data_IF_823571761904
#
_entry.id   IF_823571761904
#
_cell.length_a   1.000
_cell.length_b   1.000
_cell.length_c   1.000
_cell.angle_alpha   90.00
_cell.angle_beta   90.00
_cell.angle_gamma   90.00
#
_symmetry.space_group_name_H-M   'P 1'
#
loop_
_entity.id
_entity.type
_entity.pdbx_description
1 polymer ?
#
# COMPACT_ATOMS: atom_id res chain seq x y z
N UNK A 1 22.11 2.55 -5.57
CA UNK A 1 22.16 2.07 -4.28
C UNK A 1 21.19 0.80 -4.46
N UNK A 2 20.69 0.27 -3.37
CA UNK A 2 20.03 -0.93 -2.74
C UNK A 2 18.71 0.00 -2.69
N UNK A 3 17.53 -0.52 -3.37
CA UNK A 3 16.33 0.25 -2.99
C UNK A 3 15.47 -1.53 -1.59
N UNK A 4 14.20 -1.06 -1.13
CA UNK A 4 13.47 -1.38 0.21
C UNK A 4 12.51 -2.00 -0.40
N UNK A 5 12.62 -2.56 -0.50
CA UNK A 5 10.63 -3.26 -0.81
C UNK A 5 10.34 -4.03 0.04
N UNK A 6 9.25 -4.10 -0.21
CA UNK A 6 8.68 -5.07 0.72
C UNK A 6 8.35 -6.55 0.48
N UNK A 7 8.66 -7.84 0.93
CA UNK A 7 8.79 -9.01 0.44
C UNK A 7 6.89 -9.50 0.25
N UNK A 8 6.71 -9.67 -1.01
CA UNK A 8 5.21 -10.44 -0.96
C UNK A 8 5.37 -11.71 -0.86
N UNK A 9 4.00 -11.66 -0.15
CA UNK A 9 3.28 -12.75 1.22
C UNK A 9 2.64 -13.51 -0.31
N UNK A 10 1.87 -13.07 -0.82
CA UNK A 10 1.19 -13.77 -1.87
C UNK A 10 1.77 -14.00 -2.82
N UNK A 11 2.23 -15.43 -3.11
CA UNK A 11 3.10 -15.87 -4.21
C UNK A 11 2.11 -15.87 -5.66
N UNK A 12 2.96 -16.05 -6.56
CA UNK A 12 2.32 -16.49 -8.06
C UNK A 12 1.08 -17.49 -8.57
N UNK A 13 1.64 -18.52 -7.91
CA UNK A 13 0.09 -19.29 -7.94
C UNK A 13 -1.05 -19.10 -7.07
N UNK A 14 -0.98 -18.49 -6.04
CA UNK A 14 -2.20 -17.68 -4.93
C UNK A 14 -2.81 -16.39 -6.12
N UNK A 15 -1.80 -15.46 -6.24
CA UNK A 15 -2.15 -14.29 -7.43
C UNK A 15 -2.81 -15.32 -8.83
N UNK A 16 -2.65 -16.22 -9.54
CA UNK A 16 -3.50 -16.79 -10.77
C UNK A 16 -4.87 -17.64 -10.18
N UNK A 17 -4.36 -17.59 -8.42
CA UNK A 17 -5.77 -18.41 -8.51
C UNK A 17 -6.96 -17.33 -8.39
N UNK A 18 -6.68 -16.31 -7.74
CA UNK A 18 -7.39 -14.99 -7.61
C UNK A 18 -7.84 -14.31 -8.71
N UNK A 19 -7.07 -14.33 -9.52
CA UNK A 19 -7.07 -13.80 -11.13
C UNK A 19 -8.05 -14.43 -11.33
N UNK A 20 -8.14 -16.02 -11.45
CA UNK A 20 -9.39 -16.72 -12.08
C UNK A 20 -10.99 -16.62 -11.78
N UNK A 21 -10.68 -16.29 -9.74
CA UNK A 21 -11.68 -15.68 -9.20
C UNK A 21 -12.71 -14.58 -9.56
N UNK A 22 -11.48 -13.44 -10.10
CA UNK A 22 -12.52 -12.48 -10.33
C UNK A 22 -12.67 -12.37 -12.11
N UNK A 23 -12.36 -13.39 -12.90
CA UNK A 23 -12.80 -13.77 -14.14
C UNK A 23 -13.75 -13.77 -14.48
N UNK A 24 -14.23 -12.78 -15.65
CA UNK A 24 -16.41 -13.03 -15.95
C UNK A 24 -16.47 -13.90 -17.21
N UNK A 25 -17.30 -15.23 -16.28
CA UNK A 25 -17.71 -15.82 -16.98
C UNK A 25 -18.93 -15.90 -17.77
N UNK A 26 -19.00 -16.52 -19.21
CA UNK A 26 -20.28 -16.82 -19.90
C UNK A 26 -21.44 -17.22 -19.14
N UNK A 27 -22.27 -17.09 -17.84
CA UNK A 27 -23.35 -17.92 -17.83
C UNK A 27 -24.27 -18.13 -18.61
N UNK A 28 -24.95 -19.82 -18.98
CA UNK A 28 -25.72 -20.29 -19.93
C UNK A 28 -27.01 -19.14 -20.17
N UNK A 29 -27.58 -18.76 -21.16
CA UNK A 29 -28.06 -17.65 -21.62
C UNK A 29 -28.17 -16.24 -21.44
N UNK A 30 -26.70 -15.83 -20.61
CA UNK A 30 -26.19 -14.62 -20.67
C UNK A 30 -25.47 -13.90 -21.87
N UNK A 31 -25.87 -12.93 -22.58
CA UNK A 31 -24.38 -12.22 -23.33
C UNK A 31 -23.31 -11.76 -22.20
N UNK A 32 -22.20 -12.36 -22.46
CA UNK A 32 -21.23 -11.86 -21.81
C UNK A 32 -20.03 -12.29 -22.31
N UNK A 33 -19.25 -12.11 -22.64
CA UNK A 33 -17.79 -12.14 -23.14
C UNK A 33 -16.95 -13.58 -22.04
N UNK A 34 -16.27 -14.09 -22.54
CA UNK A 34 -15.62 -15.61 -21.61
C UNK A 34 -13.94 -14.57 -20.94
N UNK A 35 -13.97 -13.70 -20.08
CA UNK A 35 -12.61 -13.39 -19.90
C UNK A 35 -11.29 -14.49 -19.53
N UNK A 36 -10.30 -14.27 -19.52
CA UNK A 36 -8.65 -15.42 -19.84
C UNK A 36 -7.58 -14.48 -19.10
N UNK A 37 -7.23 -14.93 -18.02
CA UNK A 37 -5.78 -14.31 -17.55
C UNK A 37 -4.71 -14.21 -19.03
N UNK A 38 -4.53 -13.61 -19.51
CA UNK A 38 -3.54 -13.51 -20.63
C UNK A 38 -1.75 -13.22 -19.43
N UNK A 39 -2.23 -12.30 -19.03
CA UNK A 39 -0.40 -11.44 -18.47
C UNK A 39 -0.97 -11.49 -16.30
N UNK A 40 -0.05 -12.24 -15.93
CA UNK A 40 0.36 -12.22 -14.48
C UNK A 40 1.63 -11.62 -14.24
N UNK A 41 2.05 -9.98 -13.90
CA UNK A 41 3.68 -9.67 -13.34
C UNK A 41 2.98 -9.15 -12.16
N UNK A 42 4.52 -9.23 -11.04
CA UNK A 42 5.03 -8.61 -9.93
C UNK A 42 5.39 -7.81 -10.27
N UNK A 43 4.72 -6.18 -9.74
CA UNK A 43 5.40 -4.67 -9.96
C UNK A 43 5.09 -4.32 -8.15
N UNK A 44 6.43 -3.04 -8.67
CA UNK A 44 6.59 -2.92 -7.23
C UNK A 44 6.13 -0.76 -7.48
N UNK A 45 4.75 -0.94 -6.46
CA UNK A 45 4.18 0.92 -6.40
C UNK A 45 5.91 1.36 -5.49
N UNK A 46 6.12 2.59 -5.97
CA UNK A 46 6.56 3.27 -4.80
C UNK A 46 5.88 3.96 -3.64
N UNK A 47 6.06 4.00 -2.25
CA UNK A 47 5.27 4.58 -1.46
C UNK A 47 6.69 5.68 -0.72
N UNK A 48 6.08 6.62 -0.14
CA UNK A 48 6.52 7.61 0.70
C UNK A 48 7.02 6.61 2.25
N UNK A 49 7.82 6.04 3.06
CA UNK A 49 8.08 5.78 4.28
C UNK A 49 8.50 7.00 5.34
N UNK A 50 8.18 7.79 6.37
CA UNK A 50 8.10 8.74 7.28
C UNK A 50 8.09 7.88 8.58
N UNK A 51 9.71 7.51 8.82
CA UNK A 51 9.47 7.30 10.70
C UNK A 51 9.40 8.47 11.29
N UNK A 52 8.95 8.08 12.43
CA UNK A 52 8.86 8.82 13.41
C UNK A 52 8.78 8.75 14.74
N UNK A 53 8.35 9.68 15.83
CA UNK A 53 8.87 9.08 17.15
C UNK A 53 7.61 10.55 17.82
N UNK A 54 6.23 9.80 18.58
CA UNK A 54 5.25 10.61 18.28
C UNK A 54 4.70 10.59 20.00
N UNK A 55 4.00 11.41 20.67
CA UNK A 55 4.29 11.81 22.08
C UNK A 55 3.00 11.44 22.38
N UNK A 56 2.11 10.20 23.18
CA UNK A 56 1.16 10.29 23.31
C UNK A 56 0.92 10.30 25.04
N UNK A 57 -0.36 11.01 25.42
CA UNK A 57 -0.64 11.59 26.52
C UNK A 57 -1.14 10.13 27.10
N UNK A 58 -1.05 10.10 28.20
CA UNK A 58 -1.55 9.21 29.17
C UNK A 58 -2.65 8.82 29.50
N UNK A 59 -4.02 7.72 30.40
CA UNK A 59 -4.93 8.40 30.86
C UNK A 59 -4.72 9.02 32.35
N UNK A 60 -5.90 9.92 32.68
CA UNK A 60 -5.61 10.20 34.00
C UNK A 60 -5.10 9.33 35.25
N UNK A 61 -5.30 8.07 34.98
CA UNK A 61 -5.31 6.86 35.80
C UNK A 61 -3.89 6.45 35.84
N UNK A 62 -3.47 6.39 34.67
CA UNK A 62 -1.76 5.68 34.33
C UNK A 62 -0.63 6.99 34.44
N UNK A 63 -1.47 8.20 34.91
CA UNK A 63 -0.38 9.27 35.21
C UNK A 63 -0.19 9.55 36.37
N UNK A 64 -0.72 8.68 37.17
CA UNK A 64 -0.59 8.70 38.97
C UNK A 64 0.96 7.84 39.30
N UNK A 65 1.36 7.14 38.47
CA UNK A 65 2.39 5.92 38.47
C UNK A 65 3.53 6.30 37.58
N UNK A 66 3.94 7.77 36.88
CA UNK A 66 4.97 7.78 36.44
C UNK A 66 5.19 9.34 34.99
N UNK A 67 5.97 9.51 34.44
CA UNK A 67 5.85 10.46 33.23
C UNK A 67 4.50 10.60 32.59
N UNK A 68 3.58 11.85 31.96
CA UNK A 68 2.65 11.81 31.96
C UNK A 68 2.26 11.78 30.37
N UNK A 69 3.47 10.75 29.45
CA UNK A 69 3.42 10.51 28.22
C UNK A 69 4.11 9.58 27.90
N UNK A 70 3.42 8.88 27.39
CA UNK A 70 4.07 7.71 25.93
C UNK A 70 5.23 8.42 25.00
N UNK A 71 6.40 7.51 24.83
CA UNK A 71 7.15 7.85 23.02
C UNK A 71 7.14 6.48 22.52
N UNK A 72 6.13 6.90 21.59
CA UNK A 72 6.04 5.38 20.45
C UNK A 72 6.95 6.04 19.09
N UNK A 73 7.63 4.56 18.82
CA UNK A 73 8.35 5.04 17.68
C UNK A 73 7.19 3.96 16.37
N UNK A 74 7.58 4.81 15.42
CA UNK A 74 6.32 4.33 14.13
C UNK A 74 7.05 4.63 12.80
N UNK A 75 6.02 3.96 11.79
CA UNK A 75 6.15 4.54 10.69
C UNK A 75 5.34 4.85 10.12
N UNK A 76 5.14 5.78 8.80
CA UNK A 76 3.58 5.54 8.17
C UNK A 76 3.82 5.52 6.66
N UNK A 77 3.27 5.15 5.78
CA UNK A 77 3.73 5.09 4.36
C UNK A 77 2.72 5.89 3.72
N UNK A 78 2.96 6.46 2.66
CA UNK A 78 2.07 7.63 1.82
C UNK A 78 2.11 7.17 0.69
N UNK A 79 1.24 7.09 -0.40
CA UNK A 79 0.94 7.40 -1.58
C UNK A 79 1.43 8.18 -2.71
N UNK A 80 2.49 7.32 -3.34
CA UNK A 80 3.28 8.46 -3.87
C UNK A 80 3.11 10.14 -4.54
N UNK A 81 1.96 9.72 -4.82
CA UNK A 81 1.35 10.68 -5.63
C UNK A 81 0.20 12.43 -5.29
N UNK A 82 -0.45 11.51 -4.27
CA UNK A 82 -1.78 12.21 -3.59
C UNK A 82 -1.55 12.51 -2.55
N UNK A 83 -0.45 11.52 -1.85
CA UNK A 83 0.29 11.80 -0.27
C UNK A 83 -0.86 11.48 0.98
N UNK A 84 -1.87 10.53 0.00
CA UNK A 84 -2.76 9.27 1.15
C UNK A 84 -2.06 8.85 1.86
N UNK A 85 -2.58 8.56 3.24
CA UNK A 85 -2.04 7.43 4.30
C UNK A 85 -2.15 6.13 3.89
N UNK A 86 -1.60 5.04 3.68
CA UNK A 86 -1.92 3.83 3.67
C UNK A 86 -1.99 2.91 4.99
N UNK A 87 -3.33 2.26 4.85
CA UNK A 87 -3.98 1.54 6.09
C UNK A 87 -3.85 -0.02 5.35
N UNK A 88 -3.55 -0.90 6.31
CA UNK A 88 -3.35 -2.03 6.44
C UNK A 88 -4.79 -2.68 7.01
N UNK A 89 -5.90 -2.61 6.49
CA UNK A 89 -6.95 -3.62 6.97
C UNK A 89 -6.92 -5.59 6.62
N UNK A 90 -7.19 -6.16 7.47
CA UNK A 90 -6.86 -7.47 7.27
C UNK A 90 -7.98 -8.03 6.38
N UNK A 91 -9.19 -7.68 6.93
CA UNK A 91 -10.36 -8.10 6.18
C UNK A 91 -10.63 -7.63 4.74
N UNK A 92 -9.78 -6.20 4.02
CA UNK A 92 -10.19 -5.93 3.20
C UNK A 92 -8.93 -5.26 2.25
N UNK A 93 -7.58 -5.38 2.76
CA UNK A 93 -6.26 -5.08 2.40
C UNK A 93 -5.49 -3.62 2.21
N UNK A 94 -5.18 -3.83 1.51
CA UNK A 94 -4.35 -2.16 1.42
C UNK A 94 -5.52 -0.70 1.04
N UNK A 95 -5.64 0.25 1.93
CA UNK A 95 -6.64 1.13 1.46
C UNK A 95 -5.57 2.69 1.46
N UNK A 96 -5.78 3.74 0.90
CA UNK A 96 -5.18 4.74 1.20
C UNK A 96 -6.19 6.16 1.57
N UNK A 97 -5.82 6.79 2.69
CA UNK A 97 -6.47 7.89 3.17
C UNK A 97 -6.45 9.07 3.69
N UNK A 98 -6.89 10.25 3.33
CA UNK A 98 -6.41 11.49 3.81
C UNK A 98 -5.73 11.85 5.14
N UNK A 99 -6.83 11.62 6.22
CA UNK A 99 -6.55 11.28 8.05
C UNK A 99 -7.09 10.42 8.04
N UNK A 100 -6.87 8.74 8.40
CA UNK A 100 -7.14 7.58 8.91
C UNK A 100 -7.25 7.72 10.57
N UNK A 101 -6.66 8.07 11.39
CA UNK A 101 -6.49 8.55 12.44
C UNK A 101 -6.10 10.04 13.48
N UNK A 102 -6.39 10.26 14.50
CA UNK A 102 -6.18 11.53 15.19
C UNK A 102 -4.38 10.78 15.86
N UNK A 103 -4.08 10.02 15.33
CA UNK A 103 -2.45 9.65 16.28
C UNK A 103 -1.86 9.21 15.36
N UNK A 104 -0.38 9.26 14.93
CA UNK A 104 0.22 8.69 13.76
C UNK A 104 0.38 7.20 14.12
N UNK A 105 0.53 7.05 15.42
CA UNK A 105 0.63 5.68 16.29
C UNK A 105 -0.74 4.56 15.99
N UNK A 106 -1.64 5.06 15.95
CA UNK A 106 -2.74 4.08 15.34
C UNK A 106 -3.38 4.18 14.35
N UNK A 107 -2.25 4.13 13.26
CA UNK A 107 -2.28 4.34 11.91
C UNK A 107 -2.30 2.59 11.83
N UNK A 108 -3.29 1.23 11.21
CA UNK A 108 -2.18 0.11 11.25
C UNK A 108 -1.62 0.24 9.66
N UNK A 109 0.09 -0.27 9.88
CA UNK A 109 0.78 0.23 8.91
C UNK A 109 1.41 -0.95 8.23
N UNK A 110 1.85 -1.14 7.48
CA UNK A 110 2.74 -2.43 7.15
C UNK A 110 4.19 -3.01 8.39
N UNK A 111 4.30 -2.55 9.26
CA UNK A 111 5.21 -3.19 10.15
C UNK A 111 4.29 -4.11 11.26
N UNK A 112 5.51 -5.16 10.91
CA UNK A 112 5.44 -6.79 11.05
C UNK A 112 4.48 -7.27 10.65
N UNK A 113 3.80 -6.77 9.15
CA UNK A 113 2.87 -7.34 8.67
C UNK A 113 3.46 -7.88 7.33
N UNK A 114 4.94 -6.96 7.26
CA UNK A 114 6.10 -7.57 5.90
C UNK A 114 6.95 -7.72 6.34
N UNK A 115 7.83 -8.15 5.66
CA UNK A 115 9.58 -8.32 5.59
C UNK A 115 10.21 -7.73 4.69
N UNK A 116 11.19 -6.23 4.72
CA UNK A 116 11.68 -5.46 4.22
C UNK A 116 12.96 -6.05 3.94
N UNK A 117 13.01 -6.00 2.62
CA UNK A 117 13.96 -6.36 1.56
C UNK A 117 15.39 -5.33 1.20
N UNK A 118 16.51 -5.64 1.20
CA UNK A 118 17.68 -4.85 0.40
C UNK A 118 17.75 -5.46 -0.85
N UNK A 119 16.80 -5.07 -2.40
CA UNK A 119 17.44 -5.52 -3.52
C UNK A 119 17.90 -4.86 -4.06
N UNK A 120 18.51 -5.03 -5.34
CA UNK A 120 19.10 -4.32 -6.13
C UNK A 120 17.84 -3.88 -7.46
N UNK A 121 18.14 -2.16 -7.99
CA UNK A 121 17.23 -1.62 -8.21
C UNK A 121 16.96 -2.45 -9.88
N UNK A 122 18.18 -3.34 -10.49
CA UNK A 122 17.03 -3.85 -11.72
C UNK A 122 16.18 -5.43 -11.36
N UNK A 123 16.48 -5.63 -10.07
CA UNK A 123 15.46 -6.70 -9.82
C UNK A 123 14.19 -6.73 -9.56
N UNK A 124 13.59 -5.38 -9.57
CA UNK A 124 12.27 -4.88 -9.28
C UNK A 124 11.54 -4.54 -10.40
N UNK A 125 10.89 -4.64 -10.81
CA UNK A 125 9.53 -4.21 -11.94
C UNK A 125 9.10 -2.72 -10.97
N UNK A 126 9.31 -2.07 -11.44
CA UNK A 126 8.65 -0.65 -10.99
C UNK A 126 7.41 0.43 -11.48
N UNK A 127 6.39 0.41 -10.75
CA UNK A 127 5.48 1.19 -11.16
C UNK A 127 5.63 2.78 -11.87
N UNK A 128 6.29 2.73 -13.26
CA UNK A 128 7.17 3.53 -13.91
C UNK A 128 5.77 5.54 -13.80
N UNK A 129 4.44 5.01 -13.68
CA UNK A 129 4.07 5.92 -13.82
C UNK A 129 3.64 6.41 -12.35
N UNK A 130 3.08 6.02 -11.16
CA UNK A 130 3.82 6.31 -10.33
C UNK A 130 4.58 6.94 -9.56
N UNK A 131 6.05 6.35 -10.31
CA UNK A 131 7.63 6.93 -10.02
C UNK A 131 7.42 8.29 -10.13
N UNK A 132 7.16 8.12 -11.97
CA UNK A 132 7.15 9.29 -12.50
C UNK A 132 6.43 10.68 -12.15
N UNK A 133 4.92 10.44 -11.62
CA UNK A 133 4.50 11.44 -10.61
C UNK A 133 4.19 11.81 -9.48
N UNK A 134 5.27 10.94 -8.66
CA UNK A 134 5.68 11.25 -7.77
C UNK A 134 6.21 12.84 -7.03
N UNK A 135 5.29 12.76 -5.60
CA UNK A 135 5.35 14.01 -4.70
C UNK A 135 6.73 13.95 -4.22
N UNK A 136 7.37 15.11 -4.09
CA UNK A 136 8.74 15.43 -3.43
C UNK A 136 8.67 14.72 -1.87
N UNK A 137 9.90 14.24 -1.17
CA UNK A 137 9.76 13.97 0.31
C UNK A 137 9.24 14.90 1.37
N UNK A 138 9.83 16.43 0.89
CA UNK A 138 9.08 17.38 1.53
C UNK A 138 8.34 17.86 1.70
N UNK A 139 7.27 17.69 0.16
CA UNK A 139 5.91 18.14 0.71
C UNK A 139 4.83 16.70 1.37
N UNK A 140 5.88 15.45 1.60
CA UNK A 140 5.09 14.48 2.25
C UNK A 140 5.14 14.91 3.40
N UNK A 141 6.77 15.40 4.32
CA UNK A 141 6.84 16.00 5.54
C UNK A 141 6.31 16.86 6.37
N UNK A 142 6.03 18.18 5.11
CA UNK A 142 4.98 18.95 5.84
C UNK A 142 3.60 18.69 5.77
N UNK A 143 2.74 17.61 5.11
CA UNK A 143 1.59 17.13 4.87
C UNK A 143 1.78 16.30 6.36
N UNK A 144 2.59 15.83 6.68
CA UNK A 144 2.92 14.96 8.46
C UNK A 144 2.42 15.79 8.93
N UNK A 145 3.98 16.63 9.17
CA UNK A 145 3.54 17.60 10.49
C UNK A 145 2.23 18.13 10.71
N UNK A 146 1.40 18.65 9.62
CA UNK A 146 0.41 19.37 9.57
C UNK A 146 -0.43 18.54 10.14
N UNK A 147 -0.51 17.28 10.10
CA UNK A 147 -1.97 16.06 10.66
C UNK A 147 -1.52 15.98 11.70
N UNK A 148 -0.46 15.65 12.22
CA UNK A 148 0.22 14.84 13.08
C UNK A 148 0.95 15.87 13.89
N UNK A 149 0.91 17.15 14.60
CA UNK A 149 1.57 17.74 15.23
C UNK A 149 2.59 17.28 16.52
N UNK A 150 1.80 16.10 17.34
CA UNK A 150 2.26 15.64 18.23
C UNK A 150 3.94 14.68 18.03
N UNK A 151 4.10 14.21 16.43
CA UNK A 151 4.61 13.41 16.06
C UNK A 151 5.79 14.15 15.13
N UNK A 152 7.41 13.52 15.82
CA UNK A 152 8.76 14.40 15.24
C UNK A 152 8.54 13.36 14.24
N UNK A 153 8.91 13.51 12.75
CA UNK A 153 9.15 13.00 11.61
C UNK A 153 10.66 12.86 12.02
N UNK A 154 11.29 11.41 11.47
CA UNK A 154 12.77 11.41 10.79
C UNK A 154 12.74 11.60 9.44
N UNK A 155 14.06 11.22 8.95
CA UNK A 155 14.18 11.64 7.42
C UNK A 155 13.05 10.36 6.48
N UNK A 156 12.41 11.15 5.57
CA UNK A 156 11.22 10.32 4.43
C UNK A 156 12.47 9.75 3.57
N UNK A 157 12.09 8.09 3.03
CA UNK A 157 12.42 7.90 2.21
C UNK A 157 11.54 6.88 1.10
N UNK A 158 12.20 6.47 0.20
CA UNK A 158 11.34 5.38 -1.23
C UNK A 158 11.43 4.35 -0.36
N UNK A 159 10.07 3.56 -0.19
CA UNK A 159 10.14 2.42 -0.49
C UNK A 159 9.18 1.30 -1.27
N UNK A 160 9.36 0.21 -1.32
CA UNK A 160 8.64 0.05 -2.94
C UNK A 160 7.56 -1.57 -2.23
N UNK A 161 6.20 -1.33 -2.21
CA UNK A 161 5.27 -1.88 -2.05
C UNK A 161 4.74 -2.80 -3.83
N UNK A 162 4.81 -4.39 -3.37
CA UNK A 162 4.77 -5.58 -4.35
C UNK A 162 3.08 -5.68 -4.38
N UNK A 163 2.75 -5.40 -5.76
CA UNK A 163 1.69 -6.21 -5.78
C UNK A 163 1.46 -6.22 -7.44
N UNK A 164 0.61 -7.45 -7.52
CA UNK A 164 0.37 -8.14 -8.84
C UNK A 164 -0.53 -7.88 -9.67
N UNK A 165 -0.13 -7.69 -10.84
CA UNK A 165 -0.59 -6.54 -12.05
C UNK A 165 -1.18 -7.69 -13.17
N UNK A 166 -2.99 -7.78 -13.04
CA UNK A 166 -3.30 -8.99 -14.24
C UNK A 166 -3.95 -8.43 -15.29
N UNK A 167 -3.75 -8.98 -16.32
CA UNK A 167 -4.60 -8.77 -17.77
C UNK A 167 -5.39 -9.72 -17.81
N UNK A 168 -6.63 -9.51 -18.35
CA UNK A 168 -7.73 -10.28 -18.42
C UNK A 168 -8.38 -9.68 -19.80
N UNK A 169 -8.48 -10.58 -20.52
CA UNK A 169 -8.47 -10.62 -21.79
C UNK A 169 -9.92 -11.32 -22.17
N UNK A 170 -10.83 -10.11 -23.04
CA UNK A 170 -12.23 -10.72 -23.41
C UNK A 170 -11.82 -11.71 -24.62
N UNK A 171 -12.66 -13.12 -24.68
CA UNK A 171 -12.83 -14.05 -25.88
C UNK A 171 -12.94 -12.57 -27.55
N UNK A 172 -12.78 -13.18 -28.45
CA UNK A 172 -12.40 -12.40 -29.50
C UNK A 172 -11.68 -10.95 -29.27
N UNK A 173 -10.38 -11.01 -28.45
CA UNK A 173 -9.40 -10.15 -28.32
C UNK A 173 -9.34 -8.76 -28.62
N UNK A 174 -10.21 -7.75 -28.84
CA UNK A 174 -10.06 -6.52 -28.46
C UNK A 174 -10.24 -5.72 -27.34
N UNK A 175 -10.97 -6.51 -26.32
CA UNK A 175 -10.89 -6.26 -25.16
C UNK A 175 -10.16 -6.59 -23.80
N UNK A 176 -9.23 -5.93 -23.24
CA UNK A 176 -9.10 -6.59 -21.57
C UNK A 176 -9.42 -5.25 -20.94
N UNK A 177 -9.11 -6.20 -19.60
CA UNK A 177 -9.31 -5.46 -18.56
C UNK A 177 -8.15 -5.77 -17.16
N UNK A 178 -7.26 -4.64 -16.40
CA UNK A 178 -7.27 -4.58 -15.31
C UNK A 178 -7.00 -4.86 -14.32
N UNK A 179 -6.92 -5.92 -13.57
CA UNK A 179 -6.93 -6.10 -12.10
C UNK A 179 -5.86 -5.99 -11.16
N UNK A 180 -5.32 -4.91 -10.62
CA UNK A 180 -4.02 -4.70 -9.14
C UNK A 180 -4.42 -5.89 -8.25
N UNK A 181 -3.72 -6.51 -7.63
CA UNK A 181 -3.95 -7.17 -6.14
C UNK A 181 -2.92 -6.97 -5.64
N UNK A 182 -2.65 -6.54 -4.10
CA UNK A 182 -1.82 -6.42 -3.53
C UNK A 182 -0.97 -7.77 -2.72
N UNK A 183 0.06 -7.41 -3.21
CA UNK A 183 1.09 -9.11 -2.68
C UNK A 183 1.49 -9.30 -1.28
N UNK A 184 0.47 -8.62 -0.53
CA UNK A 184 0.36 -8.84 1.12
C UNK A 184 -0.67 -9.72 1.61
N UNK A 185 -1.93 -9.22 1.21
CA UNK A 185 -3.33 -9.65 1.48
C UNK A 185 -3.60 -10.20 0.01
N UNK A 186 -3.85 -10.00 -0.85
CA UNK A 186 -4.53 -10.44 -1.92
C UNK A 186 -5.41 -9.99 -1.83
N UNK A 187 -5.51 -9.06 -1.38
CA UNK A 187 -7.37 -8.26 -2.05
C UNK A 187 -6.80 -6.99 -3.34
N UNK A 188 -7.57 -7.00 -4.07
CA UNK A 188 -7.97 -5.67 -4.89
C UNK A 188 -7.33 -4.37 -4.66
N UNK A 189 -6.51 -3.37 -4.80
CA UNK A 189 -5.66 -2.07 -4.85
C UNK A 189 -6.66 -1.52 -5.31
N UNK A 190 -7.59 -0.86 -4.72
CA UNK A 190 -8.41 0.58 -5.32
C UNK A 190 -7.35 1.40 -5.93
N UNK A 191 -7.14 1.64 -6.97
CA UNK A 191 -6.34 2.66 -7.41
C UNK A 191 -6.83 4.21 -7.58
N UNK A 192 -8.19 4.01 -7.23
CA UNK A 192 -9.21 5.29 -7.42
C UNK A 192 -8.40 6.62 -6.16
N UNK A 193 -8.72 7.65 -6.36
CA UNK A 193 -8.58 8.97 -5.63
C UNK A 193 -10.15 8.79 -5.24
N UNK A 194 -10.37 8.62 -4.02
CA UNK A 194 -11.79 8.61 -3.23
C UNK A 194 -11.91 10.12 -3.01
N UNK A 195 -12.51 10.40 -3.78
CA UNK A 195 -12.88 12.09 -3.67
C UNK A 195 -13.03 13.22 -2.54
#
# INVERSE_FOLDING_TARGET
GAVVAAGAVVQHAQAQTIAEQHRRTRVLGMLGAEERVTRLTLIYMPLIHIPFEERVERSFLERALGPSHDRIKGSVYLHPTDLRFLVLDRNKGIGFFAHPASYASKIDDLDGSVSWLHLAPATIRIDEAAWAARRDLGDALQQFRTLYDAATPGPPSYVFLPYWHLELEQDGGSNYRVLDVDAVTGHPIERGIVG
#
